data_IF_884509988555
#
_entry.id   IF_884509988555
#
_cell.length_a   1.000
_cell.length_b   1.000
_cell.length_c   1.000
_cell.angle_alpha   90.00
_cell.angle_beta   90.00
_cell.angle_gamma   90.00
#
_symmetry.space_group_name_H-M   'P 1'
#
loop_
_entity.id
_entity.type
_entity.pdbx_description
1 polymer ?
#
# COMPACT_ATOMS: atom_id res chain seq x y z
N UNK A 1 -18.15 5.05 -15.35
CA UNK A 1 -17.70 4.16 -13.91
C UNK A 1 -16.54 5.41 -14.00
N UNK A 2 -16.48 5.87 -13.30
CA UNK A 2 -14.72 6.64 -13.03
C UNK A 2 -13.65 5.38 -12.74
N UNK A 3 -12.70 5.78 -13.20
CA UNK A 3 -11.36 5.15 -12.72
C UNK A 3 -10.74 5.44 -11.37
N UNK A 4 -10.45 4.21 -10.83
CA UNK A 4 -9.80 4.43 -9.75
C UNK A 4 -8.93 5.43 -9.63
N UNK A 5 -8.77 6.14 -8.09
CA UNK A 5 -7.44 7.17 -8.49
C UNK A 5 -6.73 6.67 -7.09
N UNK A 6 -5.39 6.90 -7.37
CA UNK A 6 -4.26 6.55 -6.79
C UNK A 6 -3.53 7.90 -5.99
N UNK A 7 -3.07 7.75 -4.42
CA UNK A 7 -2.21 9.18 -4.21
C UNK A 7 -1.11 7.85 -3.59
N UNK A 8 0.29 8.65 -4.13
CA UNK A 8 1.30 8.00 -3.27
C UNK A 8 1.89 8.80 -2.69
N UNK A 9 1.47 8.92 -1.27
CA UNK A 9 2.50 10.30 -0.45
C UNK A 9 3.47 9.71 0.17
N UNK A 10 4.50 10.09 -0.30
CA UNK A 10 5.51 9.37 -0.67
C UNK A 10 6.55 10.43 0.47
N UNK A 11 7.92 10.17 1.92
CA UNK A 11 8.27 10.98 2.86
C UNK A 11 9.67 11.86 1.67
N UNK A 12 9.57 12.87 2.06
CA UNK A 12 10.70 13.65 0.97
C UNK A 12 12.32 13.70 1.06
N UNK A 13 12.36 12.55 2.86
CA UNK A 13 13.59 12.66 2.58
C UNK A 13 14.22 11.27 2.48
N UNK A 14 13.27 10.52 1.62
CA UNK A 14 13.54 9.14 0.98
C UNK A 14 13.56 9.32 -0.58
N UNK A 15 14.17 8.25 -1.00
CA UNK A 15 14.80 8.25 -2.55
C UNK A 15 13.70 8.04 -3.46
N UNK A 16 13.41 8.84 -4.42
CA UNK A 16 11.84 8.88 -5.27
C UNK A 16 11.92 7.85 -5.98
N UNK A 17 12.59 6.72 -6.95
CA UNK A 17 12.72 5.63 -7.24
C UNK A 17 12.35 5.05 -7.24
N UNK A 18 11.75 4.25 -6.59
CA UNK A 18 10.84 3.34 -5.80
C UNK A 18 9.05 3.63 -5.75
N UNK A 19 9.13 5.36 -5.60
CA UNK A 19 7.67 6.24 -5.37
C UNK A 19 7.66 5.77 -6.73
N UNK A 20 8.29 6.45 -7.88
CA UNK A 20 8.37 6.64 -9.02
C UNK A 20 8.23 5.30 -9.77
N UNK A 21 8.67 3.85 -9.43
CA UNK A 21 8.55 2.86 -10.28
C UNK A 21 7.16 1.79 -9.93
N UNK A 22 6.55 2.82 -8.47
CA UNK A 22 5.77 2.12 -7.57
C UNK A 22 4.02 2.77 -8.65
N UNK A 23 3.84 4.19 -8.49
CA UNK A 23 3.34 5.35 -9.82
C UNK A 23 3.28 4.26 -10.98
N UNK A 24 4.05 4.09 -11.78
CA UNK A 24 4.30 3.77 -13.11
C UNK A 24 3.88 1.88 -13.12
N UNK A 25 4.17 0.87 -12.02
CA UNK A 25 3.67 -0.06 -11.70
C UNK A 25 1.52 -0.25 -11.73
N UNK A 26 1.09 1.14 -11.04
CA UNK A 26 -0.33 1.28 -11.16
C UNK A 26 -0.71 1.62 -12.57
N UNK A 27 0.15 2.06 -12.69
CA UNK A 27 -0.65 3.15 -14.46
C UNK A 27 -0.64 1.96 -15.26
N UNK A 28 0.37 1.20 -15.48
CA UNK A 28 0.80 0.09 -16.17
C UNK A 28 -0.53 -0.79 -15.81
N UNK A 29 -1.12 -1.49 -14.76
CA UNK A 29 -2.25 -1.78 -14.42
C UNK A 29 -3.75 -0.88 -14.36
N UNK A 30 -3.26 0.37 -15.11
CA UNK A 30 -4.67 1.20 -15.52
C UNK A 30 -5.20 1.77 -14.59
N UNK A 31 -4.85 1.95 -13.58
CA UNK A 31 -4.69 3.33 -12.32
C UNK A 31 -4.68 4.30 -12.41
N UNK A 32 -4.94 5.52 -12.52
CA UNK A 32 -4.88 7.08 -12.15
C UNK A 32 -4.34 7.06 -10.91
N UNK A 33 -2.91 7.10 -11.11
CA UNK A 33 -1.59 7.22 -10.21
C UNK A 33 -1.16 8.60 -10.44
N UNK A 34 -1.03 9.03 -9.08
CA UNK A 34 0.13 10.18 -8.52
C UNK A 34 0.66 9.95 -7.76
N UNK A 35 1.84 10.10 -8.00
CA UNK A 35 2.90 10.54 -6.58
C UNK A 35 2.76 11.94 -5.85
N UNK A 36 2.88 12.17 -4.96
CA UNK A 36 3.07 13.44 -4.24
C UNK A 36 3.89 13.25 -2.82
N UNK A 37 5.34 14.17 -3.09
CA UNK A 37 6.23 14.24 -2.25
C UNK A 37 5.48 14.90 -0.75
N UNK A 38 5.60 14.46 0.46
CA UNK A 38 5.15 14.85 1.68
C UNK A 38 6.02 15.26 2.47
N UNK A 39 6.65 16.51 2.99
CA UNK A 39 7.35 17.57 4.16
C UNK A 39 6.76 16.30 5.12
N UNK A 40 7.90 15.53 5.90
CA UNK A 40 7.87 14.98 7.09
C UNK A 40 7.27 15.87 8.01
N UNK A 41 6.30 15.58 8.79
CA UNK A 41 6.18 16.26 10.13
C UNK A 41 6.61 15.29 11.20
N UNK A 42 6.96 15.57 12.21
CA UNK A 42 7.69 14.81 13.49
C UNK A 42 6.26 14.04 13.75
N UNK A 43 7.53 12.82 13.82
CA UNK A 43 6.94 11.76 14.44
C UNK A 43 6.58 9.93 13.74
N UNK A 44 6.73 10.28 12.45
CA UNK A 44 6.67 9.05 11.59
C UNK A 44 7.54 9.36 10.28
N UNK A 45 8.22 9.08 10.79
CA UNK A 45 9.53 8.70 9.67
C UNK A 45 9.25 7.74 9.53
N UNK A 46 9.12 7.50 8.13
CA UNK A 46 9.54 6.29 7.14
C UNK A 46 8.32 5.39 6.76
N UNK A 47 7.45 5.94 7.18
CA UNK A 47 5.53 5.48 6.70
C UNK A 47 5.56 6.01 5.13
N UNK A 48 5.05 5.51 4.33
CA UNK A 48 4.66 5.81 2.84
C UNK A 48 3.40 5.50 2.88
N UNK A 49 2.24 6.65 2.75
CA UNK A 49 0.85 6.19 2.53
C UNK A 49 0.52 6.32 1.30
N UNK A 50 -0.37 5.06 0.00
CA UNK A 50 -1.08 5.17 0.02
C UNK A 50 -2.59 5.33 -0.60
N UNK A 51 -3.08 6.29 -0.50
CA UNK A 51 -4.50 6.30 -0.97
C UNK A 51 -5.21 5.99 -1.95
N UNK A 52 -6.55 5.04 -1.74
CA UNK A 52 -7.07 5.01 -2.57
C UNK A 52 -8.17 5.59 -3.15
N UNK A 53 -8.59 6.90 -3.17
CA UNK A 53 -9.61 8.12 -3.16
C UNK A 53 -11.36 7.37 -3.65
N UNK A 54 -10.95 6.50 -4.83
CA UNK A 54 -12.38 6.25 -5.41
C UNK A 54 -12.54 4.64 -5.38
N UNK A 55 -13.90 4.62 -4.42
CA UNK A 55 -14.32 3.53 -4.16
C UNK A 55 -13.60 2.14 -3.60
N UNK A 56 -14.40 1.07 -2.94
CA UNK A 56 -14.24 0.12 -1.81
C UNK A 56 -12.64 -0.51 -1.93
N UNK A 57 -12.07 -0.64 -1.58
CA UNK A 57 -10.64 -1.63 -1.34
C UNK A 57 -10.39 -2.64 -1.90
N UNK A 58 -12.01 -3.65 -1.80
CA UNK A 58 -11.97 -4.90 -2.44
C UNK A 58 -11.69 -4.80 -4.17
N UNK A 59 -12.66 -3.95 -5.14
CA UNK A 59 -13.24 -3.86 -6.09
C UNK A 59 -11.41 -2.95 -6.51
N UNK A 60 -10.86 -2.13 -5.86
CA UNK A 60 -9.18 -1.88 -6.36
C UNK A 60 -8.05 -2.67 -6.19
N UNK A 61 -8.28 -4.22 -5.36
CA UNK A 61 -7.77 -4.98 -5.04
C UNK A 61 -7.93 -5.87 -6.05
N UNK A 62 -9.41 -6.17 -6.49
CA UNK A 62 -9.57 -7.00 -7.44
C UNK A 62 -9.28 -6.92 -9.20
N UNK A 63 -8.71 -5.53 -9.33
CA UNK A 63 -8.82 -4.42 -10.55
C UNK A 63 -7.09 -4.86 -10.68
N UNK A 64 -6.40 -4.70 -9.65
CA UNK A 64 -4.95 -4.71 -9.31
C UNK A 64 -4.34 -6.11 -9.94
N UNK A 65 -5.44 -7.27 -8.78
CA UNK A 65 -5.16 -8.65 -8.87
C UNK A 65 -5.64 -9.58 -10.61
N UNK A 66 -6.33 -8.76 -11.36
CA UNK A 66 -7.02 -9.33 -12.27
C UNK A 66 -6.28 -8.83 -13.51
N UNK A 67 -5.46 -7.52 -13.26
CA UNK A 67 -4.64 -6.94 -14.49
C UNK A 67 -3.11 -7.30 -14.05
N UNK A 68 -2.56 -7.78 -12.87
CA UNK A 68 -1.09 -8.66 -12.80
C UNK A 68 -1.40 -9.95 -12.95
N UNK A 69 -2.07 -10.61 -12.97
CA UNK A 69 -2.31 -11.88 -13.88
C UNK A 69 -1.23 -12.90 -12.81
N UNK A 70 -1.49 -12.83 -11.93
CA UNK A 70 -1.06 -13.70 -10.74
C UNK A 70 -2.24 -13.69 -9.74
N UNK A 71 -2.04 -14.55 -8.80
CA UNK A 71 -2.95 -14.63 -7.36
C UNK A 71 -2.76 -13.63 -6.75
N UNK A 72 -4.16 -13.56 -6.11
CA UNK A 72 -4.35 -11.60 -5.57
C UNK A 72 -3.31 -11.09 -4.97
N UNK A 73 -2.76 -11.50 -3.97
CA UNK A 73 -2.00 -11.47 -2.68
C UNK A 73 -0.67 -11.18 -3.14
N UNK A 74 -0.42 -11.99 -4.64
CA UNK A 74 1.28 -11.32 -4.83
C UNK A 74 1.74 -10.23 -5.85
N UNK A 75 0.12 -10.04 -6.01
CA UNK A 75 0.56 -8.57 -7.05
C UNK A 75 0.43 -7.20 -5.84
N UNK A 76 -0.29 -7.49 -4.80
CA UNK A 76 -0.16 -6.53 -3.38
C UNK A 76 1.20 -7.13 -2.82
N UNK A 77 1.60 -8.12 -2.86
CA UNK A 77 3.26 -8.33 -2.08
C UNK A 77 3.93 -7.76 -2.58
N UNK A 78 3.83 -8.06 -4.60
CA UNK A 78 5.13 -7.12 -4.67
C UNK A 78 5.06 -5.52 -5.33
N UNK A 79 4.11 -4.96 -5.07
CA UNK A 79 3.74 -3.81 -5.00
C UNK A 79 4.66 -3.19 -3.66
N UNK A 80 4.01 -3.91 -2.47
CA UNK A 80 4.82 -3.66 -1.26
C UNK A 80 6.14 -3.41 -0.79
N UNK A 81 6.31 -5.07 -1.37
CA UNK A 81 7.93 -5.42 -1.19
C UNK A 81 8.90 -4.26 -2.73
N UNK A 82 7.93 -3.45 -3.56
CA UNK A 82 8.80 -2.55 -4.42
C UNK A 82 9.23 -1.48 -3.85
N UNK A 83 7.46 -1.33 -3.22
CA UNK A 83 8.05 0.20 -1.81
C UNK A 83 8.62 0.27 -0.57
N UNK A 84 8.88 -1.00 -0.41
CA UNK A 84 9.98 -1.61 0.76
C UNK A 84 11.09 -2.08 0.69
N UNK A 85 11.37 -2.93 -0.44
CA UNK A 85 13.11 -3.74 -0.47
C UNK A 85 13.87 -3.35 -1.58
N UNK A 86 13.71 -1.33 -2.03
CA UNK A 86 14.58 -1.12 -2.65
C UNK A 86 15.31 0.16 -2.01
N UNK A 87 16.33 -0.58 -1.22
CA UNK A 87 17.59 0.78 -0.49
C UNK A 87 17.91 1.06 -2.03
N UNK A 88 18.08 2.43 -2.25
CA UNK A 88 19.26 3.29 -3.01
C UNK A 88 20.37 2.75 -2.03
N UNK A 89 21.68 2.57 -2.63
CA UNK A 89 22.57 1.82 -2.36
C UNK A 89 23.19 2.26 -0.50
N UNK A 90 22.76 3.98 -0.25
CA UNK A 90 23.11 4.19 0.90
C UNK A 90 22.34 5.42 1.35
N UNK A 91 20.68 5.02 1.27
CA UNK A 91 19.83 5.56 1.57
C UNK A 91 18.76 4.55 2.88
N UNK A 92 18.05 4.85 3.88
CA UNK A 92 17.38 4.45 4.30
C UNK A 92 15.56 4.30 3.79
N UNK A 93 15.33 2.87 3.97
CA UNK A 93 14.17 2.62 3.55
C UNK A 93 13.10 2.65 4.43
N UNK A 94 11.68 2.44 3.49
CA UNK A 94 10.07 3.12 4.41
C UNK A 94 10.14 1.76 5.34
N UNK A 95 9.70 2.09 6.59
CA UNK A 95 9.59 1.14 7.48
C UNK A 95 8.33 0.21 7.25
N UNK A 96 7.58 1.15 6.42
CA UNK A 96 5.69 0.81 6.27
C UNK A 96 5.11 1.31 5.06
N UNK A 97 4.29 0.31 4.23
CA UNK A 97 3.15 1.09 3.74
C UNK A 97 1.75 0.86 4.49
N UNK A 98 1.24 1.99 4.50
CA UNK A 98 -0.24 2.26 4.65
C UNK A 98 -1.07 2.43 3.36
N UNK A 99 -1.91 1.50 3.12
CA UNK A 99 -2.74 1.68 2.33
C UNK A 99 -4.12 2.13 3.04
N UNK A 100 -4.69 3.41 2.23
CA UNK A 100 -6.46 3.99 3.05
C UNK A 100 -7.22 3.57 1.78
N UNK A 101 -8.00 3.49 2.48
CA UNK A 101 -9.64 3.44 1.86
C UNK A 101 -9.95 4.35 1.80
N UNK A 102 -10.32 5.37 0.87
CA UNK A 102 -10.63 6.61 1.23
C UNK A 102 -12.32 6.69 1.23
N UNK A 103 -12.85 5.61 1.07
CA UNK A 103 -14.25 5.55 1.25
C UNK A 103 -14.63 5.04 2.44
N UNK A 104 -14.13 4.39 3.13
CA UNK A 104 -14.14 3.95 4.12
C UNK A 104 -13.17 4.39 5.59
N UNK A 105 -12.30 4.85 5.15
CA UNK A 105 -11.33 5.04 6.00
C UNK A 105 -10.53 4.01 6.65
N UNK A 106 -10.80 3.12 6.35
CA UNK A 106 -9.78 1.89 6.56
C UNK A 106 -8.51 1.91 6.13
N UNK A 107 -7.30 1.63 6.75
CA UNK A 107 -6.25 2.14 6.98
C UNK A 107 -5.62 0.46 7.45
N UNK A 108 -4.61 -0.20 6.51
CA UNK A 108 -3.86 -1.20 6.81
C UNK A 108 -2.94 -0.66 6.61
N UNK A 109 -1.33 -1.31 7.67
CA UNK A 109 -0.21 -1.01 7.72
C UNK A 109 0.23 -2.46 7.36
N UNK A 110 1.33 -2.46 6.10
CA UNK A 110 2.08 -3.46 5.77
C UNK A 110 3.73 -2.65 6.10
N UNK A 111 4.05 -4.18 6.77
CA UNK A 111 5.62 -4.22 6.65
C UNK A 111 6.26 -4.82 6.30
N UNK A 112 7.78 -4.92 5.93
CA UNK A 112 8.55 -6.07 5.30
C UNK A 112 8.83 -7.62 5.58
N UNK A 113 8.36 -7.61 6.80
CA UNK A 113 8.39 -8.82 7.62
C UNK A 113 6.75 -9.57 7.55
N UNK A 114 5.89 -9.09 7.10
CA UNK A 114 4.48 -9.87 6.95
C UNK A 114 4.60 -10.92 6.17
N UNK A 115 4.28 -12.13 6.73
CA UNK A 115 3.71 -13.49 6.04
C UNK A 115 2.88 -13.03 5.04
N UNK A 116 2.98 -14.57 4.25
CA UNK A 116 1.81 -14.40 2.86
C UNK A 116 0.37 -14.61 3.46
N UNK A 117 0.10 -15.11 4.33
CA UNK A 117 -1.20 -15.15 4.60
C UNK A 117 -1.69 -13.87 5.04
N UNK A 118 -0.96 -12.87 5.39
CA UNK A 118 -1.46 -11.85 5.89
C UNK A 118 -1.97 -10.87 4.47
N UNK A 119 -1.40 -10.72 3.86
CA UNK A 119 -1.41 -10.56 2.34
C UNK A 119 -2.06 -10.81 1.71
N UNK A 120 -2.93 -12.71 2.24
CA UNK A 120 -4.54 -13.15 2.01
C UNK A 120 -5.29 -12.64 2.07
N UNK A 121 -5.08 -12.53 3.85
CA UNK A 121 -6.34 -12.58 4.67
C UNK A 121 -6.61 -10.71 3.92
N UNK A 122 -6.35 -9.93 3.48
CA UNK A 122 -6.28 -8.81 4.21
C UNK A 122 -7.73 -8.03 2.73
N UNK A 123 -7.86 -8.74 1.73
CA UNK A 123 -8.18 -8.80 0.82
C UNK A 123 -9.83 -8.67 0.99
N UNK A 124 -10.26 -9.96 1.89
CA UNK A 124 -11.58 -10.43 2.63
C UNK A 124 -12.24 -10.00 3.94
N UNK A 125 -11.14 -8.80 4.37
CA UNK A 125 -11.62 -7.71 5.60
C UNK A 125 -12.42 -6.95 5.36
N UNK A 126 -14.09 -7.08 5.60
CA UNK A 126 -14.86 -5.68 5.63
C UNK A 126 -14.44 -4.91 6.65
N UNK A 127 -13.47 -3.85 6.54
CA UNK A 127 -12.62 -2.85 7.35
C UNK A 127 -13.32 -1.53 6.92
N UNK A 128 -13.89 -1.13 7.93
CA UNK A 128 -14.92 0.32 8.30
C UNK A 128 -13.97 1.36 9.05
N UNK A 129 -13.41 2.68 8.84
CA UNK A 129 -13.05 3.52 9.75
C UNK A 129 -12.03 3.72 10.80
N UNK A 130 -11.08 2.52 10.89
CA UNK A 130 -10.28 1.61 11.81
C UNK A 130 -9.31 1.71 10.69
N UNK A 131 -7.91 1.60 12.04
CA UNK A 131 -6.86 0.97 11.11
C UNK A 131 -6.04 -0.38 11.74
N UNK A 132 -5.69 -0.94 10.96
CA UNK A 132 -5.57 -2.35 11.26
C UNK A 132 -4.27 -2.83 10.84
N UNK A 133 -3.61 -3.79 11.88
CA UNK A 133 -1.88 -4.23 12.06
C UNK A 133 -2.25 -5.23 11.97
N UNK A 134 -1.70 -5.99 11.38
CA UNK A 134 -0.85 -8.05 11.59
C UNK A 134 -1.04 -8.06 12.94
N UNK A 135 -1.48 -9.24 13.33
CA UNK A 135 -1.40 -9.77 14.98
C UNK A 135 -0.24 -11.09 14.22
N UNK A 136 0.48 -11.46 14.79
CA UNK A 136 1.37 -12.50 14.36
C UNK A 136 1.27 -13.80 15.43
N UNK A 137 1.10 -13.52 16.37
CA UNK A 137 0.70 -14.63 17.43
C UNK A 137 -0.87 -15.21 16.95
N UNK A 138 -1.87 -14.34 16.70
CA UNK A 138 -3.44 -14.51 16.33
C UNK A 138 -3.13 -14.99 14.85
N UNK A 139 -2.37 -14.89 14.07
CA UNK A 139 -2.35 -14.72 12.64
C UNK A 139 -3.73 -14.10 11.73
N UNK A 140 -4.00 -13.40 12.80
CA UNK A 140 -5.09 -12.50 11.80
C UNK A 140 -4.61 -10.95 12.06
N UNK A 141 -5.85 -9.98 11.13
CA UNK A 141 -5.36 -8.49 11.11
C UNK A 141 -6.93 -7.98 11.86
N UNK A 142 -5.88 -7.36 13.60
CA UNK A 142 -6.89 -6.36 14.33
C UNK A 142 -7.36 -5.44 13.86
N UNK A 143 -7.96 -4.72 14.49
CA UNK A 143 -8.06 -3.20 14.76
C UNK A 143 -7.40 -2.84 15.63
N UNK A 144 -6.17 -1.58 15.15
CA UNK A 144 -4.98 -1.26 16.22
C UNK A 144 -5.96 -0.05 17.04
#
# INVERSE_FOLDING_TARGET
MSRPEIEIFWPATLPTEPAVDGEDMLRRAGFEATCLLRPVRRGVEDVVLVLVTSVVLEPFLKTLFERLAEDAHEGLKAFVRRLLDRPAKDAPAPVGVVIEAGTTGARFQFTGDLPDKAYAQVVDINAGGDRWTWDANLALWTPA
#
